data_IF_454661761807
#
_entry.id   IF_454661761807
#
_cell.length_a   1.000
_cell.length_b   1.000
_cell.length_c   1.000
_cell.angle_alpha   90.00
_cell.angle_beta   90.00
_cell.angle_gamma   90.00
#
_symmetry.space_group_name_H-M   'P 1'
#
loop_
_entity.id
_entity.type
_entity.pdbx_description
1 polymer ?
#
# COMPACT_ATOMS: atom_id res chain seq x y z
N UNK A 1 -17.78 -48.61 38.26
CA UNK A 1 -16.58 -49.32 38.20
C UNK A 1 -15.99 -49.34 36.88
N UNK A 2 -15.09 -47.74 36.23
CA UNK A 2 -13.94 -47.25 35.04
C UNK A 2 -13.20 -46.91 35.72
N UNK A 3 -11.65 -46.72 36.32
CA UNK A 3 -10.62 -45.95 36.49
C UNK A 3 -10.15 -45.60 35.65
N UNK A 4 -10.00 -44.22 35.42
CA UNK A 4 -9.53 -43.62 34.45
C UNK A 4 -8.26 -43.60 34.85
N UNK A 5 -7.13 -44.13 34.19
CA UNK A 5 -5.72 -44.03 34.77
C UNK A 5 -4.95 -42.90 33.96
N UNK A 6 -5.20 -41.88 35.30
CA UNK A 6 -4.63 -40.39 34.44
C UNK A 6 -2.82 -41.34 34.27
N UNK A 7 -1.80 -40.79 33.26
CA UNK A 7 -0.52 -40.78 33.19
C UNK A 7 0.16 -39.75 34.09
N UNK A 8 1.73 -40.68 34.16
CA UNK A 8 2.16 -39.81 35.23
C UNK A 8 3.17 -38.23 34.98
N UNK A 9 2.47 -37.56 35.22
CA UNK A 9 2.95 -36.06 34.83
C UNK A 9 4.71 -36.56 34.87
N UNK A 10 5.30 -35.83 34.05
CA UNK A 10 6.63 -35.63 34.06
C UNK A 10 7.25 -34.88 35.01
N UNK A 11 7.94 -35.35 35.75
CA UNK A 11 9.01 -33.90 36.88
C UNK A 11 9.90 -34.03 35.92
N UNK A 12 10.17 -32.66 35.34
CA UNK A 12 11.54 -32.09 35.10
C UNK A 12 12.02 -31.15 36.16
N UNK A 13 13.31 -31.38 36.74
CA UNK A 13 13.79 -30.90 37.47
C UNK A 13 14.60 -29.35 37.14
N UNK A 14 14.22 -28.54 38.22
CA UNK A 14 14.89 -26.79 38.04
C UNK A 14 16.16 -27.27 38.09
N UNK A 15 16.79 -26.39 36.95
CA UNK A 15 18.26 -26.54 36.91
C UNK A 15 18.65 -25.16 36.07
N UNK A 16 19.06 -24.33 37.17
CA UNK A 16 20.08 -23.44 36.45
C UNK A 16 19.90 -22.07 35.12
N UNK A 17 20.03 -21.01 36.29
CA UNK A 17 20.19 -19.48 36.39
C UNK A 17 21.52 -19.29 35.09
N UNK A 18 21.15 -19.41 33.79
CA UNK A 18 22.40 -18.12 32.90
C UNK A 18 21.81 -17.40 32.18
N UNK A 19 21.36 -16.07 32.58
CA UNK A 19 21.99 -14.80 32.20
C UNK A 19 22.51 -14.92 30.75
N UNK A 20 22.34 -14.29 29.73
CA UNK A 20 22.77 -14.23 28.26
C UNK A 20 21.43 -13.92 27.34
N UNK A 21 21.46 -12.30 27.84
CA UNK A 21 20.84 -12.19 26.72
C UNK A 21 21.58 -10.91 25.65
N UNK A 22 21.73 -11.98 24.88
CA UNK A 22 22.72 -11.28 23.34
C UNK A 22 21.18 -11.31 22.86
N UNK A 23 20.81 -9.28 22.83
CA UNK A 23 19.73 -9.11 22.09
C UNK A 23 20.79 -9.37 20.35
N UNK A 24 20.18 -10.13 20.19
CA UNK A 24 20.24 -10.00 18.15
C UNK A 24 19.40 -9.31 18.20
N UNK A 25 19.47 -8.02 17.57
CA UNK A 25 18.73 -7.07 17.01
C UNK A 25 18.89 -7.64 15.53
N UNK A 26 17.67 -8.40 15.68
CA UNK A 26 17.05 -8.61 14.14
C UNK A 26 17.13 -7.02 13.02
N UNK A 27 18.74 -7.51 12.70
CA UNK A 27 19.17 -6.41 11.33
C UNK A 27 18.74 -7.21 10.18
N UNK A 28 17.08 -6.93 10.05
CA UNK A 28 16.57 -7.15 8.53
C UNK A 28 17.53 -6.22 7.42
N UNK A 29 18.26 -7.45 7.23
CA UNK A 29 19.33 -7.27 6.19
C UNK A 29 18.30 -6.88 5.22
N UNK A 30 18.43 -5.35 4.62
CA UNK A 30 17.83 -4.91 3.61
C UNK A 30 18.38 -5.69 2.64
N UNK A 31 17.92 -6.79 2.25
CA UNK A 31 18.00 -7.44 0.50
C UNK A 31 18.27 -6.59 -0.55
N UNK A 32 18.98 -6.30 -1.23
CA UNK A 32 20.02 -5.60 -1.91
C UNK A 32 18.57 -5.56 -3.16
N UNK A 33 18.18 -5.05 -3.80
CA UNK A 33 17.06 -5.31 -4.62
C UNK A 33 17.51 -5.77 -6.10
N UNK A 34 17.18 -7.61 -5.31
CA UNK A 34 18.32 -8.43 -6.22
C UNK A 34 17.36 -8.31 -7.73
N UNK A 35 17.65 -7.49 -8.81
CA UNK A 35 16.79 -7.79 -9.90
C UNK A 35 16.91 -9.20 -10.49
N UNK A 36 16.25 -9.86 -10.43
CA UNK A 36 15.89 -11.13 -10.94
C UNK A 36 16.12 -11.57 -12.14
N UNK A 37 17.06 -12.17 -13.12
CA UNK A 37 17.45 -12.04 -14.22
C UNK A 37 15.96 -12.42 -15.11
N UNK A 38 15.82 -11.87 -16.51
CA UNK A 38 14.36 -12.01 -16.71
C UNK A 38 14.65 -12.69 -18.64
N UNK A 39 14.39 -14.29 -18.18
CA UNK A 39 14.17 -14.26 -19.76
C UNK A 39 12.87 -14.29 -20.64
N UNK A 40 12.92 -13.28 -22.24
CA UNK A 40 12.23 -13.60 -23.02
C UNK A 40 11.23 -14.23 -23.00
N UNK A 41 10.03 -13.85 -23.62
CA UNK A 41 8.90 -14.77 -23.26
C UNK A 41 8.97 -15.67 -25.22
N UNK A 42 9.92 -15.26 -25.94
CA UNK A 42 9.79 -15.75 -27.00
C UNK A 42 11.14 -16.13 -27.34
N UNK A 43 12.04 -16.00 -27.03
CA UNK A 43 13.43 -16.30 -27.37
C UNK A 43 14.03 -16.77 -25.95
N UNK A 44 15.38 -17.30 -26.05
CA UNK A 44 16.49 -17.46 -25.33
C UNK A 44 17.10 -16.41 -24.40
N UNK A 45 16.67 -15.16 -24.78
CA UNK A 45 18.02 -14.21 -24.51
C UNK A 45 17.39 -13.61 -22.71
N UNK A 46 18.45 -13.45 -21.65
CA UNK A 46 18.25 -12.92 -20.60
C UNK A 46 18.49 -10.77 -20.48
N UNK A 47 17.85 -10.87 -20.22
CA UNK A 47 17.93 -9.29 -19.79
C UNK A 47 17.37 -8.82 -17.98
N UNK A 48 18.62 -8.34 -17.76
CA UNK A 48 19.11 -7.79 -16.22
C UNK A 48 17.72 -7.14 -15.70
N UNK A 49 16.93 -6.47 -16.50
CA UNK A 49 15.64 -5.88 -15.70
C UNK A 49 14.45 -6.37 -16.83
N UNK A 50 13.05 -6.32 -15.73
CA UNK A 50 11.76 -6.69 -16.89
C UNK A 50 11.49 -5.56 -17.76
N UNK A 51 12.17 -3.82 -17.30
CA UNK A 51 11.54 -2.92 -18.60
C UNK A 51 12.85 -3.36 -19.91
N UNK A 52 13.64 -4.09 -19.33
CA UNK A 52 14.99 -4.19 -20.61
C UNK A 52 14.40 -5.68 -21.59
N UNK A 53 13.49 -6.57 -20.59
CA UNK A 53 13.13 -7.51 -21.35
C UNK A 53 11.49 -7.18 -22.27
N UNK A 54 10.91 -5.93 -21.68
CA UNK A 54 9.92 -5.44 -22.55
C UNK A 54 10.24 -5.06 -23.82
N UNK A 55 11.09 -4.15 -23.26
CA UNK A 55 11.97 -3.24 -24.70
C UNK A 55 12.21 -4.68 -25.89
N UNK A 56 12.77 -5.72 -25.12
CA UNK A 56 13.23 -6.72 -26.41
C UNK A 56 12.33 -7.24 -26.81
N UNK A 57 11.49 -7.85 -25.71
CA UNK A 57 10.39 -7.92 -26.59
C UNK A 57 9.35 -7.43 -27.67
N UNK A 58 9.62 -6.26 -27.34
CA UNK A 58 8.84 -5.40 -28.53
C UNK A 58 9.57 -4.74 -30.09
N UNK A 59 11.02 -4.80 -29.71
CA UNK A 59 11.82 -4.18 -31.10
C UNK A 59 12.32 -5.93 -31.60
N UNK A 60 12.24 -6.72 -31.17
CA UNK A 60 12.96 -8.40 -32.04
C UNK A 60 11.91 -9.17 -32.04
N UNK A 61 10.41 -9.01 -31.51
CA UNK A 61 9.65 -10.02 -31.52
C UNK A 61 8.36 -9.14 -32.22
N UNK A 62 8.59 -7.81 -32.46
CA UNK A 62 7.08 -6.43 -32.38
C UNK A 62 6.41 -7.34 -31.43
N UNK A 63 6.44 -7.51 -30.35
CA UNK A 63 5.23 -7.88 -29.17
C UNK A 63 5.49 -6.20 -28.28
N UNK A 64 4.40 -5.68 -28.34
CA UNK A 64 4.22 -4.59 -27.63
C UNK A 64 3.33 -5.20 -26.77
N UNK A 65 3.89 -5.39 -25.62
CA UNK A 65 2.70 -5.62 -24.26
C UNK A 65 1.88 -4.89 -23.34
N UNK A 66 2.10 -3.43 -24.10
CA UNK A 66 1.04 -2.39 -23.62
C UNK A 66 0.03 -2.31 -24.84
N UNK A 67 0.60 -2.53 -25.63
CA UNK A 67 -0.91 -2.54 -26.77
C UNK A 67 -1.90 -4.04 -26.80
N UNK A 68 -1.07 -5.34 -26.50
CA UNK A 68 -1.89 -6.33 -26.35
C UNK A 68 -2.63 -6.13 -24.42
N UNK A 69 -2.34 -5.69 -23.57
CA UNK A 69 -2.90 -5.47 -22.43
C UNK A 69 -4.54 -4.25 -23.35
N UNK A 70 -3.67 -3.36 -23.42
CA UNK A 70 -5.34 -2.75 -24.22
C UNK A 70 -6.02 -3.31 -25.03
N UNK A 71 -5.70 -4.00 -25.84
CA UNK A 71 -6.36 -4.69 -26.98
C UNK A 71 -7.55 -5.88 -26.31
N UNK A 72 -6.50 -6.56 -25.33
CA UNK A 72 -7.40 -7.82 -24.68
C UNK A 72 -8.07 -7.44 -23.20
N UNK A 73 -7.83 -6.54 -22.81
CA UNK A 73 -8.11 -6.08 -21.51
C UNK A 73 -7.46 -7.07 -20.76
N UNK A 74 -6.37 -7.11 -20.79
CA UNK A 74 -5.41 -7.92 -19.52
C UNK A 74 -5.68 -7.66 -17.84
N UNK A 75 -6.49 -7.99 -17.69
CA UNK A 75 -6.36 -7.81 -15.98
C UNK A 75 -5.42 -9.00 -15.62
N UNK A 76 -5.14 -9.33 -14.03
CA UNK A 76 -3.87 -9.74 -13.39
C UNK A 76 -4.39 -11.57 -13.37
N UNK A 77 -5.14 -12.12 -13.77
CA UNK A 77 -5.80 -13.45 -13.91
C UNK A 77 -5.51 -14.10 -15.82
N UNK A 78 -5.69 -13.02 -16.27
CA UNK A 78 -5.66 -13.16 -18.19
C UNK A 78 -4.22 -12.64 -18.83
N UNK A 79 -3.67 -11.74 -17.78
CA UNK A 79 -2.07 -11.67 -17.98
C UNK A 79 -1.35 -13.18 -17.23
N UNK A 80 -1.39 -13.86 -16.29
CA UNK A 80 -0.89 -14.68 -15.94
C UNK A 80 -1.27 -16.10 -16.89
N UNK A 81 -2.80 -16.15 -17.32
CA UNK A 81 -2.81 -17.02 -18.12
C UNK A 81 -2.15 -16.91 -19.59
N UNK A 82 -1.72 -15.85 -19.94
CA UNK A 82 -1.06 -15.19 -21.16
C UNK A 82 0.51 -15.57 -21.05
N UNK A 83 0.92 -15.49 -19.66
CA UNK A 83 2.38 -15.48 -19.72
C UNK A 83 2.25 -17.22 -19.68
N UNK A 84 1.52 -17.85 -18.99
CA UNK A 84 1.71 -19.11 -19.04
C UNK A 84 1.24 -19.82 -20.41
N UNK A 85 0.34 -19.52 -21.33
CA UNK A 85 0.44 -20.15 -22.57
C UNK A 85 1.36 -19.76 -23.78
N UNK A 86 2.24 -18.79 -23.33
CA UNK A 86 2.77 -18.76 -23.84
C UNK A 86 4.69 -19.66 -23.86
N UNK A 87 4.55 -19.65 -22.68
CA UNK A 87 5.27 -20.93 -22.05
C UNK A 87 5.49 -22.23 -22.42
N UNK A 88 4.25 -22.62 -22.09
CA UNK A 88 3.64 -23.62 -22.81
C UNK A 88 3.32 -24.23 -24.28
N UNK A 89 2.65 -23.38 -24.69
CA UNK A 89 2.77 -23.50 -26.08
C UNK A 89 3.17 -23.05 -27.17
N UNK A 90 4.84 -21.79 -26.85
CA UNK A 90 5.52 -21.21 -27.40
C UNK A 90 4.94 -20.93 -28.89
N UNK A 91 3.82 -20.10 -28.72
CA UNK A 91 3.20 -19.27 -29.84
C UNK A 91 3.76 -18.65 -31.01
N UNK A 92 3.90 -18.69 -31.89
CA UNK A 92 4.78 -17.11 -32.64
C UNK A 92 4.10 -16.00 -32.62
N UNK A 93 5.29 -15.10 -32.36
CA UNK A 93 4.22 -13.40 -32.01
C UNK A 93 3.90 -12.56 -32.59
N UNK A 94 3.85 -12.89 -33.73
CA UNK A 94 2.07 -12.60 -34.69
C UNK A 94 1.22 -13.10 -34.25
N UNK A 95 0.68 -14.01 -33.97
CA UNK A 95 -0.67 -14.27 -32.93
C UNK A 95 -1.05 -12.92 -32.59
N UNK A 96 -0.21 -12.33 -31.43
CA UNK A 96 -0.56 -11.47 -30.23
C UNK A 96 -1.12 -10.51 -31.39
N UNK A 97 -0.50 -10.08 -32.43
CA UNK A 97 -0.87 -8.96 -33.53
C UNK A 97 -2.05 -8.78 -33.91
N UNK A 98 -2.29 -10.20 -34.59
CA UNK A 98 -3.52 -10.74 -35.27
C UNK A 98 -4.79 -10.97 -34.71
N UNK A 99 -4.72 -11.56 -33.79
CA UNK A 99 -5.74 -12.00 -32.91
C UNK A 99 -6.62 -10.95 -32.25
N UNK A 100 -8.28 -11.49 -32.83
CA UNK A 100 -9.49 -10.30 -32.63
C UNK A 100 -10.09 -11.07 -31.18
N UNK A 101 -9.47 -12.56 -30.55
CA UNK A 101 -9.81 -13.11 -29.79
C UNK A 101 -8.88 -13.72 -28.63
N UNK A 102 -8.47 -13.87 -27.33
CA UNK A 102 -7.43 -14.11 -26.64
C UNK A 102 -7.97 -15.77 -26.55
N UNK A 103 -6.63 -16.13 -27.19
CA UNK A 103 -6.11 -18.04 -26.94
C UNK A 103 -5.98 -18.44 -25.82
N UNK A 104 -5.56 -17.60 -24.58
CA UNK A 104 -5.69 -17.93 -23.47
C UNK A 104 -6.38 -18.22 -22.55
N UNK A 105 -8.13 -18.73 -22.69
CA UNK A 105 -9.42 -18.60 -21.75
C UNK A 105 -9.06 -19.22 -20.92
N UNK A 106 -8.62 -20.37 -21.34
CA UNK A 106 -8.67 -21.67 -20.61
C UNK A 106 -8.06 -21.73 -18.99
N UNK A 107 -8.95 -21.87 -18.14
CA UNK A 107 -8.40 -22.68 -16.86
C UNK A 107 -7.04 -23.21 -16.70
N UNK A 108 -6.78 -23.65 -17.58
CA UNK A 108 -5.42 -24.77 -17.17
C UNK A 108 -4.22 -23.70 -17.05
N UNK A 109 -4.21 -22.58 -17.57
CA UNK A 109 -2.99 -21.47 -17.84
C UNK A 109 -3.02 -21.20 -16.48
N UNK A 110 -4.08 -21.35 -15.76
CA UNK A 110 -3.69 -20.82 -14.36
C UNK A 110 -2.80 -21.76 -13.24
N UNK A 111 -2.67 -22.89 -13.91
CA UNK A 111 -1.93 -24.23 -13.30
C UNK A 111 -0.31 -23.20 -12.92
N UNK A 112 0.33 -23.30 -11.60
CA UNK A 112 1.70 -22.69 -12.04
C UNK A 112 2.62 -23.02 -13.00
N UNK A 113 3.36 -22.07 -13.48
CA UNK A 113 4.81 -22.03 -13.89
C UNK A 113 5.75 -22.12 -13.21
N UNK A 114 6.59 -23.02 -12.90
CA UNK A 114 8.05 -22.79 -12.58
C UNK A 114 8.93 -21.62 -12.10
N UNK A 115 8.82 -20.91 -11.05
CA UNK A 115 9.80 -19.47 -11.27
C UNK A 115 10.03 -19.11 -12.99
N UNK A 116 8.95 -18.17 -13.17
CA UNK A 116 8.71 -17.50 -14.27
C UNK A 116 8.45 -16.04 -13.22
N UNK A 117 9.67 -15.29 -13.91
CA UNK A 117 9.45 -13.70 -13.52
C UNK A 117 9.03 -13.00 -14.08
N UNK A 118 8.10 -13.28 -14.93
CA UNK A 118 7.39 -12.51 -16.03
C UNK A 118 5.53 -12.30 -15.23
N UNK A 119 5.83 -13.97 -14.10
CA UNK A 119 4.65 -13.94 -13.34
C UNK A 119 4.64 -12.68 -12.17
N UNK A 120 6.06 -12.38 -11.17
CA UNK A 120 6.21 -11.48 -10.69
C UNK A 120 6.24 -10.05 -10.69
N UNK A 121 5.93 -9.95 -11.95
CA UNK A 121 6.06 -8.80 -12.54
C UNK A 121 4.55 -7.83 -12.55
N UNK A 122 4.37 -6.77 -11.54
CA UNK A 122 3.12 -5.75 -11.12
C UNK A 122 2.96 -5.11 -12.52
N UNK A 123 1.48 -5.66 -12.91
CA UNK A 123 1.31 -4.89 -14.01
C UNK A 123 0.66 -3.85 -13.77
N UNK A 124 0.33 -3.30 -12.92
CA UNK A 124 0.75 -1.35 -12.46
C UNK A 124 1.91 -0.83 -12.57
N UNK A 125 2.97 -1.30 -12.51
CA UNK A 125 4.28 -0.93 -12.89
C UNK A 125 4.32 -0.37 -14.43
N UNK A 126 3.41 -1.38 -14.94
CA UNK A 126 3.67 -1.46 -16.69
C UNK A 126 2.81 0.38 -17.15
N UNK A 127 1.88 0.33 -16.03
CA UNK A 127 1.11 1.50 -16.21
C UNK A 127 2.08 2.98 -16.46
N UNK A 128 2.88 2.88 -15.06
CA UNK A 128 4.33 3.68 -14.90
C UNK A 128 5.08 3.71 -16.14
N UNK A 129 5.68 2.73 -16.18
CA UNK A 129 6.44 2.42 -17.11
C UNK A 129 5.69 3.14 -18.66
N UNK A 130 4.60 3.05 -18.96
CA UNK A 130 3.95 3.22 -20.39
C UNK A 130 3.80 4.98 -19.98
N UNK A 131 3.35 5.23 -18.91
CA UNK A 131 3.17 7.08 -18.83
C UNK A 131 4.36 7.87 -18.85
N UNK A 132 5.57 7.16 -18.41
CA UNK A 132 6.67 7.23 -18.77
C UNK A 132 7.90 7.21 -19.86
N UNK A 133 6.77 6.49 -20.72
CA UNK A 133 7.66 5.76 -21.62
C UNK A 133 7.65 6.12 -23.39
N UNK A 134 7.45 7.99 -23.19
CA UNK A 134 7.60 8.03 -24.56
C UNK A 134 9.18 8.92 -24.74
N UNK A 135 10.01 8.58 -23.92
CA UNK A 135 11.38 8.51 -23.79
C UNK A 135 12.27 7.29 -23.41
N UNK A 136 13.23 7.19 -24.09
CA UNK A 136 13.91 6.07 -23.90
C UNK A 136 14.92 6.39 -22.46
N UNK A 137 15.30 5.29 -21.74
CA UNK A 137 16.42 5.16 -20.78
C UNK A 137 16.42 6.43 -19.57
N UNK A 138 16.53 5.82 -18.68
CA UNK A 138 17.28 6.08 -17.22
C UNK A 138 17.89 4.70 -16.67
N UNK A 139 19.40 4.63 -17.05
CA UNK A 139 20.01 3.27 -16.46
C UNK A 139 21.41 3.33 -16.77
N UNK A 140 22.17 4.22 -16.42
CA UNK A 140 23.47 4.35 -16.32
C UNK A 140 24.56 4.67 -17.13
N UNK A 141 25.56 5.49 -16.98
CA UNK A 141 26.94 5.77 -17.36
C UNK A 141 27.10 6.32 -19.05
N UNK A 142 27.30 7.89 -18.72
CA UNK A 142 28.67 7.85 -19.32
C UNK A 142 29.15 9.06 -18.95
N UNK A 143 30.14 9.92 -18.70
CA UNK A 143 31.49 10.96 -18.44
C UNK A 143 31.19 11.98 -19.51
N UNK A 144 31.01 13.07 -18.83
CA UNK A 144 31.54 14.63 -19.49
C UNK A 144 31.25 15.29 -20.78
N UNK A 145 30.46 16.20 -20.41
CA UNK A 145 30.46 17.72 -21.00
C UNK A 145 28.55 18.37 -21.41
N UNK A 146 29.07 19.05 -20.48
CA UNK A 146 27.50 20.19 -20.79
C UNK A 146 26.28 19.88 -21.72
N UNK A 147 25.58 19.07 -21.03
CA UNK A 147 24.28 18.95 -21.23
C UNK A 147 22.97 20.29 -21.27
N UNK A 148 22.79 21.09 -21.89
CA UNK A 148 21.99 21.95 -22.37
C UNK A 148 20.49 21.09 -21.96
N UNK A 149 20.15 21.33 -20.98
CA UNK A 149 18.96 20.16 -20.91
C UNK A 149 18.33 20.21 -21.69
N UNK A 150 17.80 18.65 -21.98
CA UNK A 150 16.80 18.30 -23.33
C UNK A 150 15.70 19.21 -23.22
N UNK A 151 15.57 20.31 -24.27
CA UNK A 151 14.54 20.95 -24.43
C UNK A 151 13.24 20.06 -24.55
N UNK A 152 12.29 19.38 -23.57
CA UNK A 152 11.17 18.39 -24.20
C UNK A 152 10.25 19.14 -25.05
N UNK A 153 10.27 18.65 -26.52
CA UNK A 153 9.41 19.66 -27.56
C UNK A 153 8.34 19.58 -27.24
N UNK A 154 7.51 20.18 -26.44
CA UNK A 154 5.59 19.49 -26.33
C UNK A 154 4.92 20.02 -27.73
N UNK A 155 4.17 19.67 -28.18
CA UNK A 155 3.34 20.46 -29.19
C UNK A 155 2.84 21.55 -28.74
N UNK A 156 2.88 22.53 -29.76
CA UNK A 156 1.65 23.20 -28.79
C UNK A 156 0.28 23.21 -28.36
N UNK A 157 -0.67 22.31 -28.76
CA UNK A 157 -1.98 22.00 -28.59
C UNK A 157 -1.19 20.68 -26.85
N UNK A 158 -0.44 20.10 -26.24
CA UNK A 158 -0.18 19.50 -25.40
C UNK A 158 0.25 20.65 -24.15
N UNK A 159 0.83 21.60 -24.67
CA UNK A 159 1.01 22.83 -23.71
C UNK A 159 0.11 23.74 -23.16
N UNK A 160 -0.63 23.98 -24.39
CA UNK A 160 -2.35 24.49 -24.07
C UNK A 160 -3.00 23.40 -23.05
N UNK A 161 -3.18 22.65 -23.18
CA UNK A 161 -4.01 21.53 -22.24
C UNK A 161 -3.41 21.92 -20.40
N UNK A 162 -1.75 20.82 -20.82
CA UNK A 162 -1.38 21.08 -19.55
C UNK A 162 -1.47 22.54 -19.02
N UNK A 163 -1.38 23.54 -19.66
CA UNK A 163 -1.23 25.05 -18.44
C UNK A 163 -2.89 25.30 -18.22
N UNK A 164 -4.10 24.93 -19.16
CA UNK A 164 -5.25 24.69 -18.60
C UNK A 164 -5.47 23.80 -17.31
N UNK A 165 -4.77 22.55 -17.37
CA UNK A 165 -4.85 21.64 -16.01
C UNK A 165 -4.21 23.00 -15.18
N UNK A 166 -3.16 23.04 -15.14
CA UNK A 166 -2.23 24.06 -14.13
C UNK A 166 -3.00 25.11 -13.91
N UNK A 167 -3.65 25.43 -14.39
CA UNK A 167 -4.57 26.66 -14.14
C UNK A 167 -5.75 26.16 -12.94
N UNK A 168 -6.78 25.18 -13.50
CA UNK A 168 -7.86 24.60 -12.99
C UNK A 168 -7.08 24.28 -11.31
N UNK A 169 -5.93 23.31 -11.48
CA UNK A 169 -5.41 23.00 -10.23
C UNK A 169 -5.18 23.89 -9.19
N UNK A 170 -4.46 24.99 -9.74
CA UNK A 170 -4.39 26.23 -9.10
C UNK A 170 -5.05 26.70 -8.40
N UNK A 171 -6.39 27.04 -9.43
CA UNK A 171 -7.58 27.69 -8.67
C UNK A 171 -8.71 26.89 -7.71
N UNK A 172 -8.55 25.29 -8.03
CA UNK A 172 -9.09 24.72 -6.79
C UNK A 172 -8.57 24.20 -6.04
N UNK A 173 -7.18 24.48 -5.67
CA UNK A 173 -6.21 24.34 -4.82
C UNK A 173 -6.23 25.71 -3.83
N UNK A 174 -6.08 26.83 -4.61
CA UNK A 174 -6.94 27.83 -3.35
C UNK A 174 -8.11 28.02 -2.83
N UNK A 175 -9.32 27.45 -3.92
CA UNK A 175 -10.65 27.52 -2.99
C UNK A 175 -10.44 26.63 -1.93
N UNK A 176 -10.03 25.19 -2.26
CA UNK A 176 -9.54 24.40 -0.99
C UNK A 176 -8.86 25.23 0.13
N UNK A 177 -8.32 25.86 0.26
CA UNK A 177 -7.14 26.84 1.02
C UNK A 177 -8.28 27.72 1.60
N UNK A 178 -8.90 28.69 1.04
CA UNK A 178 -9.60 29.69 1.77
C UNK A 178 -10.64 28.70 2.51
N UNK A 179 -11.65 27.75 2.19
CA UNK A 179 -12.26 26.89 2.99
C UNK A 179 -11.56 26.25 3.88
N UNK A 180 -10.45 25.75 4.06
CA UNK A 180 -9.84 25.41 5.58
C UNK A 180 -9.66 26.76 6.08
N UNK A 181 -9.39 27.84 5.79
CA UNK A 181 -9.11 29.25 6.42
C UNK A 181 -10.39 29.53 7.02
N UNK A 182 -11.43 29.45 6.34
CA UNK A 182 -12.72 29.75 6.92
C UNK A 182 -13.41 29.26 8.26
N UNK A 183 -12.81 27.20 7.95
CA UNK A 183 -13.34 26.36 8.99
C UNK A 183 -12.55 26.51 10.24
N UNK A 184 -11.02 27.28 9.95
CA UNK A 184 -9.78 27.58 11.39
C UNK A 184 -10.78 28.69 11.64
N UNK A 185 -10.84 29.76 11.11
CA UNK A 185 -11.77 31.03 11.94
C UNK A 185 -12.67 30.52 12.52
N UNK A 186 -14.00 29.92 12.26
CA UNK A 186 -14.91 29.60 12.76
C UNK A 186 -14.62 28.40 13.79
N UNK A 187 -13.68 27.62 14.17
CA UNK A 187 -13.31 27.11 14.95
C UNK A 187 -12.93 27.53 16.22
N UNK A 188 -12.54 28.57 15.88
CA UNK A 188 -11.29 29.74 16.56
C UNK A 188 -12.88 30.63 17.62
N UNK A 189 -13.57 30.65 16.51
CA UNK A 189 -14.88 31.40 17.37
C UNK A 189 -15.74 30.87 18.24
N UNK A 190 -15.83 29.49 17.61
CA UNK A 190 -16.69 28.31 18.61
C UNK A 190 -15.88 28.45 19.88
N UNK A 191 -14.39 28.20 19.85
CA UNK A 191 -13.47 27.75 21.58
C UNK A 191 -13.36 29.03 22.18
N UNK A 192 -13.87 29.97 21.49
CA UNK A 192 -13.92 31.63 22.36
C UNK A 192 -15.31 31.62 22.83
N UNK A 193 -16.14 31.22 22.28
CA UNK A 193 -17.56 31.25 22.36
C UNK A 193 -17.94 30.05 23.51
N UNK A 194 -17.26 28.94 23.77
CA UNK A 194 -17.25 28.36 25.02
C UNK A 194 -16.09 28.46 25.56
N UNK A 195 -14.84 28.93 25.91
CA UNK A 195 -14.41 29.52 26.84
C UNK A 195 -15.60 30.35 27.72
N UNK A 196 -16.18 31.09 27.17
CA UNK A 196 -16.77 32.82 27.64
C UNK A 196 -18.24 31.58 28.69
N UNK A 197 -18.62 30.66 27.91
CA UNK A 197 -19.48 30.03 28.46
C UNK A 197 -19.16 29.01 29.50
N UNK A 198 -17.93 28.22 29.80
CA UNK A 198 -17.50 28.21 30.47
C UNK A 198 -17.29 29.15 32.08
N UNK A 199 -16.67 29.96 31.62
CA UNK A 199 -16.32 31.06 32.99
C UNK A 199 -17.27 31.94 33.45
N UNK A 200 -18.98 31.62 32.46
CA UNK A 200 -19.87 31.89 33.08
C UNK A 200 -20.91 31.20 33.77
N UNK A 201 -20.67 29.89 33.49
CA UNK A 201 -20.77 28.30 34.64
C UNK A 201 -19.66 28.08 36.12
N UNK A 202 -19.04 28.43 35.56
CA UNK A 202 -18.05 28.93 37.15
C UNK A 202 -18.26 29.72 37.80
N UNK A 203 -19.02 31.16 37.28
CA UNK A 203 -19.64 32.20 37.95
C UNK A 203 -20.78 32.17 38.85
N UNK A 204 -21.30 30.35 38.14
CA UNK A 204 -22.45 30.32 38.39
C UNK A 204 -22.49 28.89 39.67
N UNK A 205 -21.28 28.16 39.40
CA UNK A 205 -21.07 27.64 40.91
C UNK A 205 -20.69 28.15 41.68
N UNK A 206 -19.76 29.01 41.63
CA UNK A 206 -19.45 29.75 42.99
C UNK A 206 -20.49 30.59 43.53
N UNK A 207 -22.07 30.45 43.10
CA UNK A 207 -23.16 30.96 43.73
C UNK A 207 -23.93 30.21 43.50
N UNK A 208 -23.97 28.63 43.50
CA UNK A 208 -25.12 27.74 43.80
C UNK A 208 -24.65 27.22 44.99
N UNK A 209 -25.82 26.84 45.71
CA UNK A 209 -26.17 26.65 47.07
C UNK A 209 -25.91 25.08 47.33
N UNK A 210 -24.79 24.74 48.29
CA UNK A 210 -24.71 23.54 47.85
C UNK A 210 -24.91 22.21 48.19
N UNK A 211 -26.05 22.61 48.50
CA UNK A 211 -27.36 21.63 48.62
C UNK A 211 -27.80 20.74 46.93
N UNK A 212 -27.60 21.87 45.94
CA UNK A 212 -27.97 21.75 44.87
C UNK A 212 -26.73 20.34 44.25
N UNK A 213 -25.59 21.33 44.48
CA UNK A 213 -24.69 19.92 44.19
C UNK A 213 -24.30 18.41 44.84
N UNK A 214 -25.22 18.44 45.95
CA UNK A 214 -25.11 17.23 46.51
C UNK A 214 -26.10 16.73 45.94
N UNK A 215 -27.17 16.80 45.42
CA UNK A 215 -28.54 16.25 44.87
C UNK A 215 -28.22 15.50 43.31
N UNK A 216 -27.02 16.65 42.49
CA UNK A 216 -26.92 15.81 41.13
C UNK A 216 -25.90 14.70 41.41
N UNK A 217 -24.82 14.74 42.26
CA UNK A 217 -24.01 13.69 42.71
C UNK A 217 -24.64 12.39 43.08
N UNK A 218 -25.29 12.37 44.09
CA UNK A 218 -26.12 11.41 44.09
C UNK A 218 -27.15 10.84 42.70
N UNK A 219 -27.94 11.70 42.30
CA UNK A 219 -28.56 10.95 40.97
C UNK A 219 -27.24 10.76 40.13
N UNK A 220 -26.48 11.38 39.99
CA UNK A 220 -25.43 10.17 38.99
C UNK A 220 -24.63 9.26 39.27
N UNK A 221 -24.30 9.27 41.17
CA UNK A 221 -23.96 7.69 41.73
C UNK A 221 -24.09 6.28 40.78
N UNK A 222 -24.80 6.49 39.72
CA UNK A 222 -25.09 5.40 38.81
C UNK A 222 -24.44 4.88 37.54
N UNK A 223 -23.73 5.85 37.25
CA UNK A 223 -23.52 6.48 35.54
C UNK A 223 -22.34 5.94 35.33
N UNK A 224 -21.75 5.70 34.45
CA UNK A 224 -20.93 4.54 33.95
C UNK A 224 -19.49 5.66 34.11
N UNK A 225 -19.48 7.56 33.78
CA UNK A 225 -18.75 8.12 33.77
C UNK A 225 -18.14 8.39 35.34
N UNK A 226 -18.70 8.05 36.21
CA UNK A 226 -18.30 7.84 37.61
C UNK A 226 -17.73 7.06 38.30
N UNK A 227 -17.65 5.80 37.63
CA UNK A 227 -16.48 4.95 38.06
C UNK A 227 -15.39 4.73 37.76
N UNK A 228 -13.86 4.95 38.83
CA UNK A 228 -12.92 4.27 38.81
C UNK A 228 -12.10 3.99 37.49
N UNK A 229 -10.97 4.28 37.20
CA UNK A 229 -10.71 3.31 36.13
C UNK A 229 -10.25 2.31 36.40
N UNK A 230 -9.80 2.58 38.03
CA UNK A 230 -9.28 1.24 38.47
C UNK A 230 -9.97 0.31 38.86
N UNK A 231 -11.52 0.25 38.94
CA UNK A 231 -12.40 -0.94 38.72
C UNK A 231 -12.49 -1.66 37.05
N UNK A 232 -11.70 -1.20 36.04
CA UNK A 232 -11.98 -1.79 34.71
C UNK A 232 -10.53 -2.88 34.47
N UNK A 233 -9.86 -2.38 35.79
CA UNK A 233 -8.63 -3.36 35.61
C UNK A 233 -8.25 -5.17 35.29
N UNK A 234 -9.49 -5.40 36.03
CA UNK A 234 -9.87 -6.68 35.79
C UNK A 234 -10.78 -7.05 34.40
N UNK A 235 -11.07 -6.33 33.74
CA UNK A 235 -11.51 -6.49 32.30
C UNK A 235 -10.07 -6.10 31.39
N UNK A 236 -9.28 -5.36 31.64
CA UNK A 236 -8.39 -5.33 30.61
C UNK A 236 -7.27 -6.56 31.15
N UNK A 237 -7.13 -7.44 32.29
CA UNK A 237 -6.06 -8.38 32.70
C UNK A 237 -6.70 -9.50 31.67
N UNK A 238 -8.06 -9.98 31.83
CA UNK A 238 -8.85 -10.79 30.68
C UNK A 238 -8.15 -10.79 29.30
N UNK A 239 -7.59 -10.26 28.48
CA UNK A 239 -6.98 -9.87 27.28
C UNK A 239 -5.76 -10.31 27.69
N UNK A 240 -5.13 -10.03 28.65
CA UNK A 240 -3.45 -10.05 28.96
C UNK A 240 -3.40 -11.50 28.47
N UNK A 241 -3.58 -12.23 28.75
CA UNK A 241 -3.72 -14.39 28.97
C UNK A 241 -3.62 -14.86 27.53
N UNK A 242 -4.15 -14.15 26.91
CA UNK A 242 -4.45 -14.42 25.38
C UNK A 242 -4.16 -14.03 24.34
N UNK A 243 -2.47 -13.50 24.10
CA UNK A 243 -1.71 -13.07 23.34
C UNK A 243 -1.89 -14.24 21.96
N UNK A 244 -2.63 -14.04 21.26
CA UNK A 244 -2.09 -14.69 19.64
C UNK A 244 -0.89 -14.43 19.36
N UNK A 245 0.10 -15.88 19.75
CA UNK A 245 0.96 -16.37 19.14
C UNK A 245 0.84 -16.79 17.51
#
# INVERSE_FOLDING_TARGET
>A
MSDDECPPLCEMETGGDSNGEEEEADEWEVAEEQNDPVRCLFCEQISPTMTVAIRHAKEQHEFDLGEVRRRFHLDEYSYIKMINYIRREKPEPAVFRSGTSAFWTDDKYLKPVENETWLMFDLDELDEILLNGNGAGSGGARENGNDVGDTMTLTTDQYRKLQGIINELTAQLREKENLLQHAASDIEKMKESFRNLLEQQEQKKSKAPEEKIAQIREELKHCVSTVAVEDDQGYFNTYSHFGIH
#
